data_IF_440986877950
#
_entry.id   IF_440986877950
#
_cell.length_a   1.000
_cell.length_b   1.000
_cell.length_c   1.000
_cell.angle_alpha   90.00
_cell.angle_beta   90.00
_cell.angle_gamma   90.00
#
_symmetry.space_group_name_H-M   'P 1'
#
loop_
_entity.id
_entity.type
_entity.pdbx_description
1 polymer ?
#
# COMPACT_ATOMS: atom_id res chain seq x y z
N UNK A 1 -16.85 35.00 15.34
CA UNK A 1 -16.89 34.20 14.40
C UNK A 1 -15.86 32.71 15.25
N UNK A 2 -16.92 32.03 15.63
CA UNK A 2 -16.12 30.50 15.86
C UNK A 2 -15.09 29.85 14.65
N UNK A 3 -13.77 29.40 14.91
CA UNK A 3 -12.98 28.97 14.05
C UNK A 3 -13.08 27.38 13.50
N UNK A 4 -13.17 27.32 12.38
CA UNK A 4 -13.81 25.98 11.63
C UNK A 4 -11.89 25.17 11.41
N UNK A 5 -11.34 24.38 11.98
CA UNK A 5 -10.50 23.35 12.13
C UNK A 5 -10.75 22.12 11.50
N UNK A 6 -10.28 22.05 10.20
CA UNK A 6 -10.37 20.39 9.41
C UNK A 6 -8.97 19.56 10.02
N UNK A 7 -9.12 17.93 10.68
CA UNK A 7 -8.01 17.33 10.33
C UNK A 7 -8.32 15.98 9.93
N UNK A 8 -7.35 15.51 9.77
CA UNK A 8 -7.62 14.41 8.54
C UNK A 8 -6.03 13.53 9.05
N UNK A 9 -6.05 12.30 9.28
CA UNK A 9 -4.54 11.58 9.36
C UNK A 9 -4.90 10.34 7.86
N UNK A 10 -4.14 10.60 7.50
CA UNK A 10 -3.78 9.68 6.59
C UNK A 10 -2.42 8.78 7.23
N UNK A 11 -2.70 7.14 6.49
CA UNK A 11 -1.88 6.38 7.29
C UNK A 11 -1.22 5.49 5.55
N UNK A 12 -0.26 5.53 5.47
CA UNK A 12 0.86 4.79 4.42
C UNK A 12 1.16 3.18 4.63
N UNK A 13 0.45 2.63 4.32
CA UNK A 13 0.77 0.71 4.34
C UNK A 13 1.59 0.42 3.87
N UNK A 14 3.14 1.25 4.18
CA UNK A 14 4.27 0.62 3.43
C UNK A 14 4.40 -1.24 3.51
N UNK A 15 4.29 -1.47 4.76
CA UNK A 15 4.79 -2.99 4.86
C UNK A 15 6.25 -3.16 4.37
N UNK A 16 5.89 -4.37 3.64
CA UNK A 16 6.77 -4.84 3.12
C UNK A 16 7.30 -4.06 1.74
N UNK A 17 6.26 -3.44 0.73
CA UNK A 17 6.68 -2.80 0.02
C UNK A 17 7.28 -1.68 0.48
N UNK A 18 7.75 -0.65 1.15
CA UNK A 18 8.60 0.56 1.50
C UNK A 18 10.05 -0.25 1.31
N UNK A 19 9.89 -1.35 1.51
CA UNK A 19 11.42 -2.13 2.15
C UNK A 19 11.60 -2.57 0.81
N UNK A 20 11.32 -2.89 -0.07
CA UNK A 20 11.25 -3.74 -1.76
C UNK A 20 11.62 -2.23 -2.28
N UNK A 21 10.77 -0.87 -2.11
CA UNK A 21 10.94 0.08 -3.51
C UNK A 21 11.57 1.60 -2.98
N UNK A 22 11.73 1.41 -1.39
CA UNK A 22 12.20 3.04 -1.11
C UNK A 22 12.86 2.54 -0.17
N UNK A 23 13.37 1.84 1.18
CA UNK A 23 14.22 1.68 2.15
C UNK A 23 15.63 0.95 1.99
N UNK A 24 15.39 0.28 0.74
CA UNK A 24 16.51 -0.68 0.76
C UNK A 24 16.79 -2.06 1.12
N UNK A 25 15.57 -2.23 1.66
CA UNK A 25 15.79 -4.22 2.58
C UNK A 25 15.33 -4.84 1.61
N UNK A 26 15.64 -4.81 0.19
CA UNK A 26 14.93 -6.27 -0.66
C UNK A 26 15.62 -7.53 -0.15
N UNK A 27 17.27 -7.49 0.32
CA UNK A 27 18.00 -8.39 0.12
C UNK A 27 18.46 -8.40 1.73
N UNK A 28 17.68 -8.34 2.41
CA UNK A 28 17.24 -8.25 4.09
C UNK A 28 16.40 -8.92 4.36
N UNK A 29 16.17 -9.72 5.24
CA UNK A 29 15.32 -11.24 6.19
C UNK A 29 14.82 -10.04 7.48
N UNK A 30 15.69 -9.64 7.90
CA UNK A 30 15.24 -8.31 9.08
C UNK A 30 14.76 -7.49 8.34
N UNK A 31 14.53 -6.95 7.55
CA UNK A 31 13.71 -5.92 7.53
C UNK A 31 12.49 -5.92 6.61
N UNK A 32 12.36 -7.47 5.81
CA UNK A 32 11.04 -7.88 5.40
C UNK A 32 10.20 -8.34 6.43
N UNK A 33 10.76 -8.92 7.34
CA UNK A 33 10.31 -9.33 8.70
C UNK A 33 9.73 -8.05 9.30
N UNK A 34 10.17 -6.78 9.98
CA UNK A 34 9.88 -5.25 9.89
C UNK A 34 8.45 -5.10 9.26
N UNK A 35 8.66 -5.07 7.67
CA UNK A 35 7.43 -4.99 6.93
C UNK A 35 6.43 -6.08 7.41
N UNK A 36 6.71 -7.05 7.52
CA UNK A 36 5.47 -8.11 8.01
C UNK A 36 5.02 -7.37 9.33
N UNK A 37 5.52 -7.67 10.17
CA UNK A 37 4.85 -6.49 11.51
C UNK A 37 4.18 -5.55 11.13
N UNK A 38 4.32 -4.33 10.13
CA UNK A 38 3.82 -3.80 9.74
C UNK A 38 2.25 -4.09 9.48
N UNK A 39 2.02 -4.69 8.54
CA UNK A 39 1.14 -4.98 8.15
C UNK A 39 -0.09 -6.04 9.34
N UNK A 40 0.82 -6.95 9.52
CA UNK A 40 -0.24 -8.41 10.41
C UNK A 40 -0.53 -7.42 11.40
N UNK A 41 0.18 -6.57 12.49
CA UNK A 41 0.11 -6.27 14.03
C UNK A 41 -0.13 -4.68 14.08
N UNK A 42 1.04 -4.09 12.59
CA UNK A 42 1.13 -2.22 13.39
C UNK A 42 -0.28 -1.70 12.83
N UNK A 43 -0.89 -2.19 11.57
CA UNK A 43 -2.25 -1.26 10.79
C UNK A 43 -3.14 -2.18 11.79
N UNK A 44 -2.93 -3.33 12.29
CA UNK A 44 -4.60 -3.64 13.32
C UNK A 44 -4.68 -2.54 14.43
N UNK A 45 -3.67 -2.52 14.78
CA UNK A 45 -2.87 -2.00 16.21
C UNK A 45 -3.63 -0.25 16.18
N UNK A 46 -3.44 0.53 14.67
CA UNK A 46 -3.49 2.04 14.41
C UNK A 46 -5.21 1.69 14.20
N UNK A 47 -5.40 0.86 13.70
CA UNK A 47 -7.22 0.75 13.39
C UNK A 47 -8.07 0.34 14.74
N UNK A 48 -7.74 -0.19 15.98
CA UNK A 48 -8.19 -0.54 16.96
C UNK A 48 -8.05 1.12 18.07
N UNK A 49 -6.92 1.34 17.05
CA UNK A 49 -6.88 2.75 18.17
C UNK A 49 -7.92 3.90 17.76
N UNK A 50 -7.93 4.02 16.49
CA UNK A 50 -9.14 5.09 15.59
C UNK A 50 -10.38 4.24 15.84
N UNK A 51 -10.85 3.19 16.16
CA UNK A 51 -12.49 2.70 16.59
C UNK A 51 -12.02 3.40 18.31
N UNK A 52 -11.28 3.52 18.94
CA UNK A 52 -11.37 3.58 20.12
C UNK A 52 -11.65 5.11 20.43
N UNK A 53 -11.08 5.91 19.34
CA UNK A 53 -11.08 7.43 19.57
C UNK A 53 -12.72 7.96 18.52
N UNK A 54 -13.09 7.14 18.06
CA UNK A 54 -14.02 7.29 17.04
C UNK A 54 -13.43 8.41 15.66
N UNK A 55 -12.64 7.67 15.56
CA UNK A 55 -11.73 8.78 14.32
C UNK A 55 -11.96 7.69 13.02
N UNK A 56 -12.69 8.70 12.33
CA UNK A 56 -12.53 8.12 10.49
C UNK A 56 -11.17 8.77 9.83
N UNK A 57 -10.74 7.83 9.34
CA UNK A 57 -9.11 8.00 8.59
C UNK A 57 -8.80 7.58 7.11
N UNK A 58 -7.87 7.71 6.48
CA UNK A 58 -7.51 7.54 5.27
C UNK A 58 -6.60 6.50 4.95
N UNK A 59 -6.70 5.57 4.55
CA UNK A 59 -5.66 4.29 4.12
C UNK A 59 -4.76 4.58 3.10
N UNK A 60 -3.89 5.15 2.20
CA UNK A 60 -3.54 4.82 1.25
C UNK A 60 -2.49 3.27 1.00
N UNK A 61 -2.79 2.47 0.48
CA UNK A 61 -2.53 0.97 0.69
C UNK A 61 -1.70 0.33 -0.81
N UNK A 62 -0.39 0.42 -0.60
CA UNK A 62 0.01 -0.19 -1.84
C UNK A 62 -0.39 -1.76 -2.35
N UNK A 63 -0.53 -1.29 -3.59
CA UNK A 63 -1.10 -3.25 -4.12
C UNK A 63 -0.57 -4.34 -3.86
N UNK A 64 0.84 -4.55 -3.79
CA UNK A 64 1.78 -5.70 -2.49
C UNK A 64 1.19 -5.78 -1.11
N UNK A 65 0.67 -4.50 -0.36
CA UNK A 65 0.27 -4.84 1.26
C UNK A 65 -1.15 -5.38 1.07
N UNK A 66 -1.74 -4.63 -0.07
CA UNK A 66 -3.23 -5.58 0.00
C UNK A 66 -3.49 -7.03 -0.50
N UNK A 67 -2.30 -7.17 -1.67
CA UNK A 67 -2.03 -8.78 -1.46
C UNK A 67 -1.83 -9.45 -0.55
N UNK A 68 -0.75 -9.18 0.11
CA UNK A 68 0.03 -9.66 1.07
C UNK A 68 -0.95 -10.04 2.54
N UNK A 69 -1.71 -9.01 3.02
CA UNK A 69 -2.49 -8.79 3.80
C UNK A 69 -3.70 -8.53 3.32
N UNK A 70 -4.24 -9.49 2.81
CA UNK A 70 -5.58 -9.15 2.51
C UNK A 70 -6.56 -9.32 3.68
N UNK A 71 -6.93 -10.07 4.64
CA UNK A 71 -7.35 -9.84 5.82
C UNK A 71 -7.74 -8.27 6.47
N UNK A 72 -6.25 -7.95 6.78
CA UNK A 72 -5.66 -6.65 7.44
C UNK A 72 -6.35 -5.80 6.37
N UNK A 73 -6.25 -5.77 5.20
CA UNK A 73 -6.86 -4.57 4.68
C UNK A 73 -8.11 -4.08 4.17
N UNK A 74 -9.17 -5.71 4.26
CA UNK A 74 -10.29 -6.03 4.33
C UNK A 74 -10.45 -4.96 5.17
N UNK A 75 -10.65 -5.23 6.75
CA UNK A 75 -10.87 -5.07 7.89
C UNK A 75 -11.12 -3.46 8.02
N UNK A 76 -10.27 -2.60 7.31
CA UNK A 76 -9.74 -1.03 6.88
C UNK A 76 -11.15 -0.70 6.45
N UNK A 77 -11.60 -1.33 5.28
CA UNK A 77 -12.74 -0.99 4.51
C UNK A 77 -13.54 -1.11 5.44
N UNK A 78 -14.05 -2.71 5.67
CA UNK A 78 -15.05 -3.13 6.65
C UNK A 78 -15.50 -1.98 7.50
N UNK A 79 -14.56 -1.75 8.48
CA UNK A 79 -14.40 -0.69 9.33
C UNK A 79 -15.07 0.79 9.13
N UNK A 80 -15.06 1.40 7.51
CA UNK A 80 -15.48 2.05 7.05
C UNK A 80 -14.33 3.30 6.68
N UNK A 81 -13.22 2.97 7.06
CA UNK A 81 -12.51 4.06 6.54
C UNK A 81 -12.34 4.47 5.22
N UNK A 82 -11.45 5.27 4.81
CA UNK A 82 -11.12 5.35 2.83
C UNK A 82 -10.08 4.54 2.49
N UNK A 83 -9.85 4.46 1.65
CA UNK A 83 -8.83 3.94 1.05
C UNK A 83 -8.32 4.26 -0.12
N UNK A 84 -7.26 4.89 -0.69
CA UNK A 84 -6.49 5.39 -1.43
C UNK A 84 -4.92 4.57 -1.73
N UNK A 85 -5.02 4.87 -3.31
CA UNK A 85 -3.86 3.93 -3.91
C UNK A 85 -2.39 4.76 -3.60
N UNK A 86 -1.71 3.58 -3.32
CA UNK A 86 -0.17 4.25 -2.98
C UNK A 86 1.18 3.23 -2.93
N UNK A 87 0.86 3.40 -5.18
CA UNK A 87 1.93 2.34 -6.10
C UNK A 87 1.27 0.36 -5.92
N UNK A 88 2.50 0.11 -6.22
CA UNK A 88 2.46 -1.55 -5.83
C UNK A 88 3.40 -2.28 -4.71
N UNK A 89 4.56 -1.70 -5.18
CA UNK A 89 5.68 -2.07 -4.26
C UNK A 89 6.01 -0.72 -3.17
N UNK A 90 5.50 0.43 -3.22
CA UNK A 90 6.12 1.76 -3.35
C UNK A 90 7.55 2.10 -4.24
N UNK A 91 6.74 2.14 -4.99
CA UNK A 91 7.80 2.48 -6.54
C UNK A 91 8.23 4.24 -6.61
N UNK A 92 9.43 4.51 -6.56
CA UNK A 92 9.27 5.96 -6.87
C UNK A 92 8.99 6.17 -8.54
N UNK A 93 7.79 7.17 -8.74
CA UNK A 93 7.36 7.58 -9.81
C UNK A 93 8.30 8.16 -10.70
N UNK A 94 9.32 8.83 -10.20
CA UNK A 94 10.79 9.44 -10.75
C UNK A 94 11.14 8.14 -12.18
N UNK A 95 11.39 7.17 -11.28
CA UNK A 95 12.37 5.76 -11.50
C UNK A 95 11.66 5.21 -12.75
N UNK A 96 10.38 4.92 -12.33
CA UNK A 96 9.72 3.58 -13.17
C UNK A 96 8.41 4.35 -13.56
N UNK A 97 7.81 3.65 -14.91
CA UNK A 97 6.66 3.87 -15.43
C UNK A 97 5.84 2.99 -14.84
N UNK A 98 4.89 4.21 -14.16
CA UNK A 98 3.65 3.18 -13.63
C UNK A 98 2.46 3.13 -14.57
N UNK A 99 1.64 1.86 -14.64
CA UNK A 99 0.38 1.71 -15.66
C UNK A 99 -0.56 1.53 -13.77
N UNK A 100 -1.45 2.94 -13.91
CA UNK A 100 -2.54 2.74 -12.92
C UNK A 100 -4.09 1.56 -13.98
N UNK A 101 -3.95 0.35 -13.28
CA UNK A 101 -4.86 -0.31 -13.61
C UNK A 101 -6.08 -0.19 -12.81
N UNK A 102 -7.34 -0.04 -13.40
CA UNK A 102 -8.32 0.40 -12.23
C UNK A 102 -9.28 -0.52 -12.26
N UNK A 103 -8.99 -1.31 -11.10
CA UNK A 103 -9.87 -2.70 -11.02
C UNK A 103 -10.99 -2.22 -9.65
N UNK A 104 -11.93 -2.13 -10.82
CA UNK A 104 -13.84 -2.18 -10.06
C UNK A 104 -13.87 -3.13 -9.72
N UNK A 105 -14.27 -3.99 -8.80
CA UNK A 105 -14.91 -5.10 -8.52
C UNK A 105 -16.23 -4.70 -8.17
N UNK A 106 -17.09 -5.05 -8.94
CA UNK A 106 -18.45 -4.74 -8.41
C UNK A 106 -19.72 -5.33 -7.34
N UNK A 107 -20.22 -4.78 -6.49
CA UNK A 107 -20.64 -4.75 -5.14
C UNK A 107 -20.37 -5.45 -3.79
N UNK A 108 -21.03 -4.53 -3.27
CA UNK A 108 -20.04 -4.30 -1.54
C UNK A 108 -18.42 -3.96 -1.11
N UNK A 109 -18.23 -3.61 -0.99
CA UNK A 109 -16.86 -2.94 -0.86
C UNK A 109 -15.95 -4.16 -1.40
N UNK A 110 -14.46 -3.82 -2.29
CA UNK A 110 -13.79 -3.66 -2.28
C UNK A 110 -12.97 -2.41 -3.13
N UNK A 111 -12.64 -1.33 -2.90
CA UNK A 111 -11.44 -0.56 -4.02
C UNK A 111 -9.90 -1.05 -3.35
N UNK A 112 -9.42 -2.18 -3.91
CA UNK A 112 -7.90 -2.18 -3.94
C UNK A 112 -7.29 -1.74 -5.10
N UNK A 113 -6.47 -0.62 -5.45
CA UNK A 113 -6.34 -0.04 -6.70
C UNK A 113 -4.67 -0.30 -6.56
N UNK A 114 -4.27 -1.52 -7.25
CA UNK A 114 -3.04 -2.23 -7.58
C UNK A 114 -2.10 -1.87 -9.15
N UNK A 115 -1.45 -1.02 -8.96
CA UNK A 115 -0.51 -0.80 -9.68
C UNK A 115 0.41 -2.08 -10.01
N UNK A 116 0.86 -2.63 -11.34
CA UNK A 116 1.75 -3.88 -11.42
C UNK A 116 2.81 -3.03 -12.51
N UNK A 117 3.66 -3.35 -11.82
CA UNK A 117 5.17 -2.40 -12.87
C UNK A 117 5.10 -3.63 -13.95
N UNK A 118 4.87 -2.72 -14.80
CA UNK A 118 4.91 -3.93 -16.14
C UNK A 118 6.77 -3.53 -16.25
N UNK A 119 7.62 -4.94 -15.86
CA UNK A 119 8.60 -5.01 -16.35
C UNK A 119 8.72 -5.13 -17.95
N UNK A 120 9.10 -3.76 -18.51
CA UNK A 120 9.87 -3.44 -19.86
C UNK A 120 10.85 -4.40 -19.19
N UNK A 121 11.52 -5.65 -19.67
CA UNK A 121 13.24 -5.87 -19.91
C UNK A 121 13.84 -5.04 -20.67
N UNK A 122 14.26 -3.81 -20.45
CA UNK A 122 15.29 -3.26 -21.33
C UNK A 122 15.74 -4.43 -22.02
N UNK A 123 15.43 -4.77 -23.05
CA UNK A 123 17.04 -5.58 -23.80
C UNK A 123 17.83 -4.49 -24.27
N UNK A 124 18.83 -4.77 -23.46
CA UNK A 124 20.06 -4.33 -23.82
C UNK A 124 20.73 -5.07 -25.00
N UNK A 125 20.87 -3.93 -25.78
CA UNK A 125 21.12 -5.02 -27.38
C UNK A 125 22.46 -5.78 -26.80
N UNK A 126 22.71 -6.69 -25.96
CA UNK A 126 23.79 -7.76 -26.14
C UNK A 126 24.14 -8.88 -25.54
N UNK A 127 23.48 -9.68 -26.28
CA UNK A 127 23.22 -11.05 -26.27
C UNK A 127 22.65 -11.85 -27.08
N UNK A 128 22.96 -12.36 -28.53
CA UNK A 128 21.88 -13.13 -28.96
C UNK A 128 22.69 -14.04 -30.09
N UNK A 129 23.64 -14.80 -29.82
CA UNK A 129 24.04 -15.64 -30.49
C UNK A 129 24.17 -17.14 -29.88
N UNK A 130 23.41 -17.52 -30.57
CA UNK A 130 23.52 -19.50 -30.56
C UNK A 130 22.10 -19.41 -31.60
#
# INVERSE_FOLDING_TARGET
MTKEILVGFGIDVDAVAGWLGSYGGEDSPDDISRGVFAGEVGAMRLLDLFDKLDIKTTWFIPGHSAETFPEQMAEVAKRGHEIGVHGYSHENPITTIITVTLITTTHTTPIVITTKPLVLRSFSSKLMMV
#
